data_IF_020343590060
#
_entry.id   IF_020343590060
#
_cell.length_a   1.000
_cell.length_b   1.000
_cell.length_c   1.000
_cell.angle_alpha   90.00
_cell.angle_beta   90.00
_cell.angle_gamma   90.00
#
_symmetry.space_group_name_H-M   'P 1'
#
loop_
_entity.id
_entity.type
_entity.pdbx_description
1 polymer ?
#
# COMPACT_ATOMS: atom_id res chain seq x y z
N UNK A 1 -14.42 29.79 -48.20
CA UNK A 1 -14.89 28.38 -47.43
C UNK A 1 -14.25 27.26 -46.36
N UNK A 2 -13.99 28.09 -45.28
CA UNK A 2 -12.87 27.77 -43.90
C UNK A 2 -13.44 26.07 -44.33
N UNK A 3 -12.43 25.44 -43.99
CA UNK A 3 -12.16 23.79 -43.86
C UNK A 3 -12.48 24.19 -42.03
N UNK A 4 -13.23 23.97 -41.85
CA UNK A 4 -13.13 23.17 -40.34
C UNK A 4 -12.61 21.67 -39.86
N UNK A 5 -11.04 21.71 -39.76
CA UNK A 5 -10.76 20.47 -39.87
C UNK A 5 -11.49 20.57 -38.42
N UNK A 6 -12.68 19.53 -37.43
CA UNK A 6 -12.78 19.63 -36.37
C UNK A 6 -11.18 18.30 -35.87
N UNK A 7 -10.95 18.88 -34.86
CA UNK A 7 -10.27 17.88 -33.79
C UNK A 7 -10.97 16.74 -33.82
N UNK A 8 -11.02 15.94 -34.45
CA UNK A 8 -11.35 14.49 -33.41
C UNK A 8 -10.86 13.91 -32.76
N UNK A 9 -11.19 14.22 -31.32
CA UNK A 9 -10.28 13.65 -30.31
C UNK A 9 -10.65 11.73 -30.26
N UNK A 10 -9.60 11.19 -30.44
CA UNK A 10 -10.20 9.96 -30.51
C UNK A 10 -10.76 9.55 -28.78
N UNK A 11 -12.06 9.28 -28.83
CA UNK A 11 -12.35 8.43 -27.68
C UNK A 11 -11.59 7.21 -27.09
N UNK A 12 -11.23 6.95 -26.23
CA UNK A 12 -10.52 6.01 -25.90
C UNK A 12 -10.99 4.33 -26.07
N UNK A 13 -10.35 3.34 -26.46
CA UNK A 13 -10.78 2.33 -26.61
C UNK A 13 -10.39 0.99 -25.80
N UNK A 14 -11.07 0.26 -25.25
CA UNK A 14 -9.98 -1.14 -24.53
C UNK A 14 -9.07 -1.50 -24.76
N UNK A 15 -7.78 -1.53 -24.60
CA UNK A 15 -6.81 -1.66 -24.68
C UNK A 15 -6.14 -3.46 -25.24
N UNK A 16 -5.33 -3.15 -26.06
CA UNK A 16 -4.95 -4.11 -26.26
C UNK A 16 -2.98 -4.41 -26.68
N UNK A 17 -2.21 -4.77 -25.55
CA UNK A 17 -2.99 -5.81 -25.05
C UNK A 17 -3.47 -5.00 -23.32
N UNK A 18 -4.58 -5.22 -22.66
CA UNK A 18 -4.93 -4.39 -21.33
C UNK A 18 -3.75 -5.37 -20.99
N UNK A 19 -3.93 -4.33 -19.09
CA UNK A 19 -3.40 -5.05 -17.56
C UNK A 19 -3.54 -6.55 -17.69
N UNK A 20 -4.87 -7.12 -17.51
CA UNK A 20 -4.78 -8.20 -17.64
C UNK A 20 -3.69 -9.60 -18.17
N UNK A 21 -3.70 -9.26 -19.27
CA UNK A 21 -2.83 -9.72 -20.78
C UNK A 21 -1.67 -9.71 -20.43
N UNK A 22 -1.41 -8.21 -19.26
CA UNK A 22 0.37 -7.97 -19.73
C UNK A 22 0.47 -8.41 -18.56
N UNK A 23 -0.43 -8.41 -17.30
CA UNK A 23 0.12 -9.50 -15.97
C UNK A 23 0.17 -10.61 -15.75
N UNK A 24 -0.65 -11.36 -17.06
CA UNK A 24 -0.43 -13.03 -17.70
C UNK A 24 1.16 -13.10 -18.56
N UNK A 25 0.73 -12.55 -19.50
CA UNK A 25 2.21 -12.31 -19.92
C UNK A 25 3.76 -12.33 -19.05
N UNK A 26 4.02 -11.33 -17.77
CA UNK A 26 4.59 -11.23 -17.29
C UNK A 26 4.49 -12.95 -16.32
N UNK A 27 3.58 -12.94 -15.66
CA UNK A 27 3.83 -14.45 -14.99
C UNK A 27 3.57 -15.65 -15.34
N UNK A 28 3.72 -15.88 -16.89
CA UNK A 28 4.16 -16.82 -17.87
C UNK A 28 5.58 -17.12 -17.79
N UNK A 29 6.06 -15.83 -17.93
CA UNK A 29 7.62 -16.02 -18.50
C UNK A 29 8.36 -16.17 -16.59
N UNK A 30 7.72 -15.67 -15.83
CA UNK A 30 7.78 -15.74 -14.46
C UNK A 30 8.01 -17.26 -14.44
N UNK A 31 7.05 -17.75 -14.91
CA UNK A 31 6.36 -19.38 -14.16
C UNK A 31 7.58 -20.42 -15.20
N UNK A 32 8.20 -19.90 -16.07
CA UNK A 32 9.25 -20.69 -16.76
C UNK A 32 10.98 -21.17 -16.23
N UNK A 33 10.64 -19.65 -15.62
CA UNK A 33 12.11 -19.59 -14.63
C UNK A 33 12.72 -20.11 -13.37
N UNK A 34 11.36 -19.99 -12.59
CA UNK A 34 11.02 -20.15 -10.86
C UNK A 34 10.62 -21.29 -10.45
N UNK A 35 11.34 -21.22 -9.35
CA UNK A 35 10.63 -22.61 -8.27
C UNK A 35 9.25 -22.48 -8.09
N UNK A 36 8.55 -23.69 -8.25
CA UNK A 36 7.57 -23.56 -8.22
C UNK A 36 6.67 -22.60 -6.86
N UNK A 37 7.60 -22.88 -5.47
CA UNK A 37 7.16 -22.15 -4.31
C UNK A 37 7.61 -20.68 -4.27
N UNK A 38 8.27 -20.13 -5.19
CA UNK A 38 8.50 -18.94 -5.49
C UNK A 38 7.55 -18.43 -6.37
N UNK A 39 7.49 -19.22 -7.45
CA UNK A 39 6.04 -18.77 -8.72
C UNK A 39 4.56 -18.28 -8.11
N UNK A 40 4.14 -19.11 -7.51
CA UNK A 40 2.67 -19.45 -6.37
C UNK A 40 3.34 -17.73 -5.06
N UNK A 41 4.41 -17.62 -4.53
CA UNK A 41 4.22 -16.31 -4.01
C UNK A 41 4.34 -14.86 -5.42
N UNK A 42 4.48 -14.77 -6.67
CA UNK A 42 4.38 -14.45 -7.79
C UNK A 42 3.07 -13.96 -7.91
N UNK A 43 2.29 -15.22 -8.76
CA UNK A 43 0.78 -14.74 -8.89
C UNK A 43 0.51 -14.60 -7.51
N UNK A 44 0.31 -15.07 -6.32
CA UNK A 44 -0.49 -14.06 -5.26
C UNK A 44 0.04 -12.94 -5.15
N UNK A 45 0.73 -12.38 -5.41
CA UNK A 45 1.36 -10.60 -5.37
C UNK A 45 0.57 -10.24 -6.24
N UNK A 46 0.41 -10.75 -7.67
CA UNK A 46 0.25 -10.13 -8.68
C UNK A 46 -1.10 -10.17 -9.23
N UNK A 47 -1.84 -11.28 -8.10
CA UNK A 47 -3.03 -11.12 -7.88
C UNK A 47 -4.15 -10.02 -7.26
N UNK A 48 -3.30 -10.05 -6.23
CA UNK A 48 -3.75 -8.48 -5.21
C UNK A 48 -3.75 -7.55 -5.34
N UNK A 49 -2.15 -7.10 -6.37
CA UNK A 49 -2.05 -6.30 -7.53
C UNK A 49 -3.15 -5.61 -8.17
N UNK A 50 -3.43 -6.90 -9.22
CA UNK A 50 -4.56 -6.73 -10.00
C UNK A 50 -5.85 -6.15 -9.07
N UNK A 51 -6.43 -6.60 -7.81
CA UNK A 51 -7.74 -6.64 -7.52
C UNK A 51 -7.49 -4.76 -6.76
N UNK A 52 -6.27 -4.56 -6.29
CA UNK A 52 -6.21 -3.39 -5.93
C UNK A 52 -6.27 -2.36 -6.91
N UNK A 53 -5.53 -2.64 -8.36
CA UNK A 53 -5.76 -1.65 -9.63
C UNK A 53 -7.61 -1.81 -9.92
N UNK A 54 -8.26 -2.57 -9.85
CA UNK A 54 -9.55 -3.17 -10.17
C UNK A 54 -10.38 -1.88 -8.92
N UNK A 55 -9.96 -2.26 -8.16
CA UNK A 55 -10.86 -1.18 -6.72
C UNK A 55 -10.30 -0.05 -7.07
N UNK A 56 -9.13 0.40 -7.22
CA UNK A 56 -8.45 1.93 -7.09
C UNK A 56 -8.19 2.58 -7.80
N UNK A 57 -7.79 1.62 -9.04
CA UNK A 57 -7.11 2.14 -10.43
C UNK A 57 -7.77 3.57 -11.05
N UNK A 58 -8.98 3.47 -10.90
CA UNK A 58 -9.95 4.89 -11.49
C UNK A 58 -9.31 5.98 -10.80
N UNK A 59 -8.90 5.96 -9.69
CA UNK A 59 -8.81 7.60 -8.60
C UNK A 59 -7.20 7.98 -9.14
N UNK A 60 -6.23 7.36 -10.19
CA UNK A 60 -4.80 8.17 -10.64
C UNK A 60 -5.13 7.90 -12.43
N UNK A 61 -6.46 7.99 -12.64
CA UNK A 61 -6.29 8.69 -14.05
C UNK A 61 -6.33 9.81 -13.95
N UNK A 62 -5.07 10.35 -15.40
CA UNK A 62 -4.88 11.82 -14.98
C UNK A 62 -5.92 12.44 -15.92
N UNK A 63 -6.97 12.32 -16.82
CA UNK A 63 -7.92 12.78 -17.14
C UNK A 63 -9.60 12.61 -17.61
N UNK A 64 -10.27 13.34 -17.63
CA UNK A 64 -11.79 13.33 -17.38
C UNK A 64 -12.55 12.55 -18.26
N UNK A 65 -11.92 12.39 -19.65
CA UNK A 65 -11.70 11.58 -20.33
C UNK A 65 -11.81 9.99 -20.10
N UNK A 66 -10.75 9.69 -19.42
CA UNK A 66 -10.49 8.26 -19.17
C UNK A 66 -11.40 8.08 -17.86
N UNK A 67 -11.70 9.03 -16.67
CA UNK A 67 -12.51 8.91 -15.91
C UNK A 67 -14.05 8.28 -16.23
N UNK A 68 -14.62 9.12 -17.08
CA UNK A 68 -15.46 9.12 -18.21
C UNK A 68 -16.01 7.73 -18.78
N UNK A 69 -14.67 7.41 -19.70
CA UNK A 69 -14.52 6.11 -20.24
C UNK A 69 -14.68 5.25 -19.33
N UNK A 70 -13.95 4.76 -18.22
CA UNK A 70 -13.99 4.01 -17.42
C UNK A 70 -15.49 3.98 -16.92
N UNK A 71 -15.53 5.00 -16.49
CA UNK A 71 -17.26 5.15 -15.46
C UNK A 71 -18.13 4.13 -16.76
N UNK A 72 -18.09 4.77 -17.66
CA UNK A 72 -19.28 3.68 -19.01
C UNK A 72 -19.25 2.52 -19.25
N UNK A 73 -17.38 2.29 -19.12
CA UNK A 73 -17.10 0.58 -19.31
C UNK A 73 -17.97 -0.36 -17.99
N UNK A 74 -17.92 0.68 -16.89
CA UNK A 74 -18.02 -0.29 -15.87
C UNK A 74 -19.32 -0.27 -15.28
N UNK A 75 -20.13 0.53 -15.49
CA UNK A 75 -21.56 0.87 -14.87
C UNK A 75 -22.20 0.12 -16.41
N UNK A 76 -22.02 0.24 -17.42
CA UNK A 76 -22.95 -0.53 -19.04
C UNK A 76 -22.40 -1.72 -19.29
N UNK A 77 -20.75 -2.44 -18.71
CA UNK A 77 -20.77 -3.62 -19.17
C UNK A 77 -19.98 -4.41 -18.23
N UNK A 78 -20.10 -4.18 -16.94
CA UNK A 78 -19.40 -4.55 -15.91
C UNK A 78 -18.02 -5.11 -16.06
N UNK A 79 -17.09 -3.96 -16.70
CA UNK A 79 -15.73 -4.31 -17.38
C UNK A 79 -14.99 -3.43 -15.84
N UNK A 80 -14.21 -4.15 -15.49
CA UNK A 80 -12.87 -3.80 -14.64
C UNK A 80 -12.08 -3.30 -14.90
N UNK A 81 -11.52 -2.57 -14.19
CA UNK A 81 -10.29 -1.42 -14.26
C UNK A 81 -9.08 -2.23 -15.53
N UNK A 82 -8.81 -3.38 -15.12
CA UNK A 82 -7.48 -4.54 -15.81
C UNK A 82 -8.00 -4.73 -17.17
N UNK A 83 -9.09 -4.67 -16.85
CA UNK A 83 -9.58 -5.15 -18.51
C UNK A 83 -9.98 -3.91 -19.90
N UNK A 84 -10.33 -2.78 -19.48
CA UNK A 84 -10.37 -1.82 -19.99
C UNK A 84 -9.09 -1.39 -20.42
N UNK A 85 -7.70 -0.62 -19.12
CA UNK A 85 -6.54 0.09 -19.80
C UNK A 85 -5.44 -0.78 -19.98
N UNK A 86 -4.52 -0.03 -20.49
CA UNK A 86 -3.35 -0.76 -20.67
C UNK A 86 -2.29 -0.77 -19.71
N UNK A 87 -1.27 -1.66 -19.92
CA UNK A 87 -0.22 -1.51 -19.03
C UNK A 87 0.54 -0.68 -18.33
N UNK A 88 0.35 1.05 -19.15
CA UNK A 88 0.97 2.37 -19.13
C UNK A 88 0.57 2.48 -17.77
N UNK A 89 -0.95 2.43 -16.93
CA UNK A 89 -1.90 2.93 -16.04
C UNK A 89 -1.05 1.89 -15.15
N UNK A 90 -0.28 0.72 -15.18
CA UNK A 90 0.10 -0.38 -14.07
C UNK A 90 1.47 0.51 -12.66
N UNK A 91 2.30 1.42 -13.48
CA UNK A 91 3.14 2.21 -12.11
C UNK A 91 2.28 3.19 -11.50
N UNK A 92 1.35 4.17 -11.72
CA UNK A 92 0.38 4.52 -11.03
C UNK A 92 -0.36 3.87 -10.04
N UNK A 93 -0.84 2.64 -9.97
CA UNK A 93 -1.53 1.88 -9.29
C UNK A 93 -0.60 1.61 -8.01
N UNK A 94 0.72 1.40 -7.98
CA UNK A 94 1.81 1.49 -7.22
C UNK A 94 1.85 2.13 -5.94
N UNK A 95 2.01 2.92 -5.68
CA UNK A 95 1.65 3.52 -4.44
C UNK A 95 0.46 3.40 -3.69
N UNK A 96 -0.63 3.42 -4.36
CA UNK A 96 -1.96 2.72 -3.58
C UNK A 96 -1.97 1.44 -3.12
N UNK A 97 -0.90 0.44 -4.17
CA UNK A 97 -1.07 -1.09 -3.71
C UNK A 97 -0.31 -1.24 -2.51
N UNK A 98 0.94 -0.63 -2.43
CA UNK A 98 1.96 -0.68 -1.74
C UNK A 98 1.34 0.32 0.10
N UNK A 99 1.28 1.14 -0.16
CA UNK A 99 1.01 2.56 1.24
C UNK A 99 -0.62 2.27 1.35
N UNK A 100 -1.37 1.75 0.61
CA UNK A 100 -2.81 1.64 1.83
C UNK A 100 -3.03 0.36 1.27
N UNK A 101 -3.65 -0.48 0.61
CA UNK A 101 -4.56 -1.65 -0.07
C UNK A 101 -3.71 -2.64 1.15
N UNK A 102 -2.69 -3.09 0.32
CA UNK A 102 -1.69 -4.32 1.42
C UNK A 102 -2.06 -4.02 2.49
N UNK A 103 -2.11 -2.82 3.52
CA UNK A 103 -2.32 -2.76 4.72
C UNK A 103 -3.20 -3.01 5.54
N UNK A 104 -4.63 -2.07 4.66
CA UNK A 104 -5.67 -1.78 5.01
C UNK A 104 -6.47 -3.27 4.58
N UNK A 105 -6.25 -4.41 3.54
CA UNK A 105 -7.13 -4.48 3.13
C UNK A 105 -6.86 -6.48 3.36
N UNK A 106 -5.66 -6.10 3.25
CA UNK A 106 -4.98 -7.98 2.87
C UNK A 106 -4.35 -8.34 4.93
N UNK A 107 -4.94 -9.41 5.16
CA UNK A 107 -4.07 -10.10 6.64
C UNK A 107 -2.96 -10.35 5.73
N UNK A 108 -1.73 -9.66 5.95
CA UNK A 108 -0.44 -10.07 5.50
C UNK A 108 0.49 -10.37 6.36
N UNK A 109 0.95 -11.49 6.47
CA UNK A 109 2.39 -12.02 6.69
C UNK A 109 3.64 -11.55 6.35
N UNK A 110 4.45 -10.97 7.38
CA UNK A 110 5.91 -10.23 6.56
C UNK A 110 6.28 -10.98 5.11
N UNK A 111 6.44 -12.20 5.09
CA UNK A 111 6.84 -13.29 4.32
C UNK A 111 5.89 -12.40 2.72
N UNK A 112 5.00 -12.10 2.97
CA UNK A 112 4.08 -11.70 2.02
C UNK A 112 4.25 -10.06 1.63
N UNK A 113 4.25 -9.17 2.39
CA UNK A 113 4.41 -7.84 2.75
C UNK A 113 5.93 -7.74 1.74
N UNK A 114 6.90 -8.58 2.78
CA UNK A 114 8.50 -8.36 1.87
C UNK A 114 7.90 -8.90 0.37
N UNK A 115 7.68 -10.05 -0.16
CA UNK A 115 7.33 -10.97 -1.03
C UNK A 115 6.95 -9.54 -1.91
N UNK A 116 5.62 -8.79 -1.67
CA UNK A 116 4.93 -7.77 -2.28
C UNK A 116 5.31 -6.44 -2.82
N UNK A 117 6.75 -5.97 -2.17
CA UNK A 117 7.60 -5.55 -2.26
C UNK A 117 8.53 -5.64 -3.81
N UNK A 118 9.22 -7.04 -3.97
CA UNK A 118 10.02 -7.68 -4.69
C UNK A 118 9.73 -7.82 -5.86
N UNK A 119 8.01 -8.15 -5.75
CA UNK A 119 7.45 -8.56 -6.97
C UNK A 119 7.19 -7.27 -7.64
N UNK A 120 6.19 -7.03 -7.04
CA UNK A 120 6.15 -5.07 -7.74
C UNK A 120 7.35 -4.66 -8.21
N UNK A 121 8.53 -4.59 -7.63
CA UNK A 121 9.59 -4.26 -8.51
C UNK A 121 9.88 -4.94 -9.79
N UNK A 122 9.89 -6.18 -9.31
CA UNK A 122 10.43 -6.95 -10.68
C UNK A 122 9.38 -6.76 -11.62
N UNK A 123 8.18 -6.58 -11.38
CA UNK A 123 6.96 -6.39 -12.73
C UNK A 123 7.45 -4.60 -12.74
N UNK A 124 7.91 -4.10 -12.49
CA UNK A 124 7.81 -2.44 -12.91
C UNK A 124 9.25 -2.64 -14.00
N UNK A 125 10.45 -3.39 -13.34
CA UNK A 125 11.50 -3.53 -13.84
C UNK A 125 10.99 -3.91 -15.60
N UNK A 126 10.39 -5.38 -15.13
CA UNK A 126 9.92 -5.50 -16.73
C UNK A 126 9.38 -5.25 -17.36
N UNK A 127 8.14 -4.01 -17.54
CA UNK A 127 7.33 -3.64 -17.68
C UNK A 127 7.90 -2.18 -18.97
N UNK A 128 9.18 -1.66 -17.79
CA UNK A 128 9.91 -0.64 -18.66
C UNK A 128 10.96 -1.69 -19.71
N UNK A 129 11.42 -2.60 -19.29
CA UNK A 129 12.45 -3.24 -20.49
C UNK A 129 11.43 -4.22 -21.35
N UNK A 130 10.13 -4.01 -21.33
CA UNK A 130 9.50 -4.52 -22.75
C UNK A 130 8.79 -3.34 -23.31
N UNK A 131 8.98 -2.23 -22.73
CA UNK A 131 8.52 -0.87 -23.26
C UNK A 131 6.89 -0.62 -23.12
N UNK A 132 6.49 -1.36 -21.58
CA UNK A 132 4.86 -1.13 -21.38
C UNK A 132 4.83 -0.17 -20.80
N UNK A 133 5.91 0.63 -19.69
CA UNK A 133 5.90 1.61 -19.36
C UNK A 133 6.68 2.91 -19.74
N UNK A 134 6.49 4.27 -19.35
CA UNK A 134 7.39 5.37 -19.15
C UNK A 134 8.66 4.80 -18.21
N UNK A 135 9.85 5.28 -18.86
CA UNK A 135 11.20 5.05 -17.96
C UNK A 135 10.89 5.91 -16.50
N UNK A 136 10.45 7.11 -16.61
CA UNK A 136 10.53 7.42 -15.37
C UNK A 136 9.20 7.17 -14.33
N UNK A 137 8.20 6.97 -14.59
CA UNK A 137 6.94 6.45 -13.97
C UNK A 137 7.93 5.15 -13.30
N UNK A 138 8.20 4.52 -14.44
CA UNK A 138 8.74 2.97 -13.46
C UNK A 138 9.87 2.59 -12.53
N UNK A 139 10.50 4.11 -12.82
CA UNK A 139 11.46 3.94 -11.92
C UNK A 139 11.49 4.44 -10.28
N UNK A 140 10.13 5.64 -10.34
CA UNK A 140 9.66 6.07 -8.68
C UNK A 140 8.65 4.74 -8.55
N UNK A 141 8.01 3.54 -8.96
CA UNK A 141 7.56 2.64 -8.44
C UNK A 141 8.73 1.85 -7.99
N UNK A 142 9.79 1.53 -9.09
CA UNK A 142 10.45 0.66 -8.94
C UNK A 142 11.25 1.03 -7.10
N UNK A 143 11.82 2.07 -6.89
CA UNK A 143 12.12 3.02 -5.53
C UNK A 143 11.18 2.84 -4.85
N UNK A 144 9.92 3.11 -4.58
CA UNK A 144 8.75 2.51 -3.75
C UNK A 144 8.95 1.00 -3.55
N UNK A 145 8.83 0.37 -4.38
CA UNK A 145 8.61 -0.99 -4.34
C UNK A 145 10.10 -2.06 -3.46
N UNK A 146 10.86 -0.94 -3.69
CA UNK A 146 12.30 -1.48 -3.11
C UNK A 146 12.36 -0.83 -1.15
N UNK A 147 12.20 -0.06 -1.20
CA UNK A 147 11.54 0.76 0.01
C UNK A 147 10.27 -0.19 0.48
N UNK A 148 9.73 -0.27 0.26
CA UNK A 148 8.15 -1.38 0.86
C UNK A 148 8.98 -2.58 1.26
N UNK A 149 9.68 -3.38 0.48
CA UNK A 149 10.00 -4.61 0.54
C UNK A 149 11.04 -4.70 2.06
N UNK A 150 11.67 -3.55 2.31
CA UNK A 150 12.29 -3.80 3.51
C UNK A 150 11.13 -3.07 5.14
N UNK A 151 10.41 -1.67 4.39
CA UNK A 151 9.15 -1.35 5.35
C UNK A 151 8.26 -2.07 6.13
N UNK A 152 7.75 -2.35 5.07
CA UNK A 152 6.10 -3.13 5.41
C UNK A 152 6.71 -4.62 6.42
N UNK A 153 7.48 -5.37 5.99
CA UNK A 153 7.62 -6.35 7.02
C UNK A 153 8.55 -5.77 8.29
N UNK A 154 8.81 -4.71 8.08
CA UNK A 154 9.17 -4.07 9.55
C UNK A 154 8.06 -3.86 10.61
N UNK A 155 7.03 -2.78 9.87
CA UNK A 155 5.82 -2.44 10.36
C UNK A 155 4.97 -3.30 11.16
N UNK A 156 4.89 -4.68 9.82
CA UNK A 156 4.25 -6.02 10.36
C UNK A 156 4.41 -6.41 11.94
N UNK A 157 6.01 -6.38 12.12
CA UNK A 157 6.69 -6.80 13.31
C UNK A 157 6.19 -6.46 13.84
N UNK A 158 6.34 -4.88 13.92
CA UNK A 158 6.27 -3.70 15.35
C UNK A 158 4.36 -3.91 15.71
N UNK A 159 3.74 -4.30 14.59
CA UNK A 159 2.36 -4.26 14.78
C UNK A 159 2.08 -5.46 15.61
N UNK A 160 2.61 -6.96 15.39
CA UNK A 160 2.84 -7.94 16.15
C UNK A 160 3.24 -7.41 17.72
N UNK A 161 4.39 -6.88 17.95
CA UNK A 161 5.04 -6.62 18.95
C UNK A 161 3.87 -6.05 19.99
N UNK A 162 3.45 -4.83 19.28
CA UNK A 162 2.51 -4.06 20.26
C UNK A 162 1.50 -4.32 20.44
N UNK A 163 0.90 -5.40 19.57
CA UNK A 163 -0.47 -6.16 19.99
C UNK A 163 -0.20 -7.44 20.87
N UNK A 164 1.01 -8.33 21.08
CA UNK A 164 1.61 -9.01 22.13
C UNK A 164 1.51 -8.27 23.56
N UNK A 165 2.50 -7.59 23.11
CA UNK A 165 2.29 -6.36 24.82
C UNK A 165 0.64 -5.65 24.78
N UNK A 166 -0.17 -5.27 24.39
CA UNK A 166 -1.66 -5.00 24.51
C UNK A 166 -2.10 -5.90 25.11
N UNK A 167 -2.34 -7.02 24.63
CA UNK A 167 -3.04 -8.37 25.36
C UNK A 167 -2.27 -8.90 26.79
N UNK A 168 -1.00 -8.43 27.33
CA UNK A 168 -0.38 -8.90 28.03
C UNK A 168 -0.28 -7.93 29.68
N UNK A 169 -0.21 -6.44 28.76
CA UNK A 169 -0.34 -5.52 30.01
C UNK A 169 -1.17 -4.65 29.85
N UNK A 170 -2.26 -4.59 29.52
CA UNK A 170 -3.72 -3.68 29.38
C UNK A 170 -3.47 -3.42 30.68
N UNK A 171 -3.88 -1.90 30.92
CA UNK A 171 -4.41 -1.51 32.60
C UNK A 171 -5.63 -2.03 32.92
N UNK A 172 -5.98 -2.62 33.63
CA UNK A 172 -7.23 -2.95 34.63
C UNK A 172 -8.24 -1.43 34.73
N UNK A 173 -7.64 -0.42 34.60
CA UNK A 173 -8.28 0.70 34.81
C UNK A 173 -7.89 2.23 34.37
N UNK A 174 -8.72 3.13 34.59
CA UNK A 174 -8.19 4.62 33.37
C UNK A 174 -9.17 5.28 33.54
N UNK A 175 -8.60 6.58 33.23
CA UNK A 175 -9.92 7.44 33.68
C UNK A 175 -10.10 8.15 32.43
N UNK A 176 -9.36 7.88 31.06
CA UNK A 176 -9.52 8.80 30.22
C UNK A 176 -9.19 7.80 28.83
N UNK A 177 -9.73 8.14 27.08
CA UNK A 177 -9.55 7.25 26.41
C UNK A 177 -8.68 8.42 25.54
N UNK A 178 -8.04 7.67 24.10
CA UNK A 178 -7.63 8.43 22.95
C UNK A 178 -7.50 7.30 22.03
N UNK A 179 -8.33 7.35 21.31
CA UNK A 179 -8.48 6.49 19.95
C UNK A 179 -8.05 7.53 19.12
N UNK A 180 -6.49 7.01 18.11
CA UNK A 180 -6.08 7.45 17.33
C UNK A 180 -5.28 7.03 16.27
N UNK A 181 -4.89 7.55 15.41
CA UNK A 181 -3.62 7.15 14.64
C UNK A 181 -2.12 8.53 14.57
N UNK A 182 -1.69 7.37 15.75
CA UNK A 182 -0.44 8.60 16.57
C UNK A 182 0.49 8.38 15.21
N UNK A 183 0.94 9.63 15.20
CA UNK A 183 2.59 9.70 14.45
C UNK A 183 3.88 8.90 15.74
N UNK A 184 4.47 8.67 15.16
CA UNK A 184 5.87 8.45 15.78
C UNK A 184 6.83 9.97 15.58
N UNK A 185 6.98 10.41 16.53
CA UNK A 185 7.89 12.18 16.65
C UNK A 185 8.98 11.75 17.19
N UNK A 186 9.54 10.90 18.02
CA UNK A 186 11.07 10.47 18.65
C UNK A 186 10.81 9.26 19.20
N UNK A 187 11.59 8.50 19.02
CA UNK A 187 11.87 6.97 19.80
C UNK A 187 13.25 7.11 20.67
N UNK A 188 13.10 7.05 21.79
CA UNK A 188 13.68 6.87 22.89
C UNK A 188 14.20 5.27 23.47
N UNK A 189 15.22 4.68 24.20
CA UNK A 189 14.75 3.84 24.75
C UNK A 189 13.77 2.89 25.60
N UNK A 190 12.51 2.40 25.49
CA UNK A 190 11.61 2.21 26.25
C UNK A 190 10.20 3.28 26.10
N UNK A 191 10.12 4.07 25.68
CA UNK A 191 9.13 5.41 25.53
C UNK A 191 9.32 5.61 23.75
N UNK A 192 8.03 5.68 23.72
CA UNK A 192 7.52 6.22 22.17
C UNK A 192 7.08 7.74 22.59
N UNK A 193 7.35 8.67 21.85
CA UNK A 193 7.22 10.42 21.77
C UNK A 193 6.09 10.44 20.66
N UNK A 194 5.01 10.77 20.73
CA UNK A 194 3.93 10.43 19.82
C UNK A 194 3.25 11.63 19.43
N UNK A 195 2.03 12.08 18.25
CA UNK A 195 1.47 12.64 18.47
C UNK A 195 0.18 12.34 17.73
N UNK A 196 -1.16 12.62 18.16
CA UNK A 196 -2.18 12.53 17.47
C UNK A 196 -2.79 13.23 16.12
N UNK A 197 -3.13 12.67 15.20
CA UNK A 197 -4.19 13.10 13.83
C UNK A 197 -5.10 14.08 14.23
N UNK A 198 -5.90 14.01 15.46
CA UNK A 198 -7.03 14.61 15.90
C UNK A 198 -7.15 15.49 17.34
N UNK A 199 -5.50 15.19 18.10
CA UNK A 199 -5.32 16.13 19.23
C UNK A 199 -4.69 17.13 18.78
N UNK A 200 -4.86 18.16 18.08
CA UNK A 200 -4.05 19.23 17.37
C UNK A 200 -2.77 19.68 18.46
N UNK A 201 -2.24 19.48 19.59
CA UNK A 201 -1.36 19.92 20.26
C UNK A 201 -0.78 19.20 21.11
N UNK A 202 -1.12 17.56 21.76
CA UNK A 202 -0.14 17.27 22.50
C UNK A 202 0.43 16.45 22.45
N UNK A 203 1.66 16.26 22.41
CA UNK A 203 2.63 15.54 22.08
C UNK A 203 2.74 14.77 23.50
N UNK A 204 2.72 13.11 22.98
CA UNK A 204 2.39 11.84 24.64
C UNK A 204 3.00 10.91 24.62
N UNK A 205 3.93 10.81 25.71
CA UNK A 205 5.05 10.31 26.24
C UNK A 205 4.68 8.69 26.54
N UNK A 206 4.59 7.75 25.64
CA UNK A 206 4.14 6.17 25.91
C UNK A 206 5.12 5.54 26.37
N UNK A 207 5.31 4.63 27.27
CA UNK A 207 6.26 3.79 27.84
C UNK A 207 6.20 2.48 27.38
N UNK A 208 6.79 1.85 26.36
CA UNK A 208 6.84 0.32 25.64
C UNK A 208 8.19 -0.79 26.42
N UNK A 209 7.93 -2.08 25.84
CA UNK A 209 9.20 -2.45 26.40
C UNK A 209 10.30 -1.91 24.97
N UNK A 210 11.97 -2.06 25.75
CA UNK A 210 12.41 -1.92 24.54
C UNK A 210 12.43 -2.54 23.53
N UNK A 211 12.26 -3.60 23.41
CA UNK A 211 11.67 -4.31 22.17
C UNK A 211 10.74 -3.79 21.06
N UNK A 212 10.23 -3.33 21.45
CA UNK A 212 9.05 -2.37 21.08
C UNK A 212 9.93 -0.89 20.38
N UNK A 213 10.58 -0.43 21.04
CA UNK A 213 11.05 1.15 20.99
C UNK A 213 12.58 0.81 19.89
N UNK A 214 12.72 -0.57 19.82
CA UNK A 214 14.15 -0.58 18.96
C UNK A 214 13.72 -1.20 17.64
N UNK A 215 12.14 -1.64 17.49
CA UNK A 215 11.83 -1.47 15.85
C UNK A 215 10.82 -0.21 15.27
N UNK A 216 10.66 0.27 16.30
CA UNK A 216 9.91 1.65 15.78
C UNK A 216 10.70 2.90 14.96
N UNK A 217 10.37 3.21 14.36
CA UNK A 217 10.70 4.19 13.35
C UNK A 217 9.93 5.33 13.27
N UNK A 218 10.83 6.68 13.07
CA UNK A 218 10.20 8.27 13.32
C UNK A 218 9.26 8.22 12.10
N UNK A 219 8.26 9.18 12.11
CA UNK A 219 7.24 9.08 11.14
C UNK A 219 6.57 7.88 10.74
N UNK A 220 6.71 6.76 11.24
CA UNK A 220 5.91 5.94 11.43
C UNK A 220 4.17 6.30 12.00
N UNK A 221 3.30 5.99 11.73
CA UNK A 221 1.96 5.86 12.41
C UNK A 221 1.45 5.03 12.72
N UNK A 222 0.99 4.98 13.44
CA UNK A 222 0.40 3.71 14.64
C UNK A 222 -0.71 3.88 15.06
N UNK A 223 -1.90 3.16 14.59
CA UNK A 223 -3.22 3.05 14.65
C UNK A 223 -3.91 2.35 16.32
N UNK A 224 -3.51 3.07 17.43
CA UNK A 224 -3.92 2.64 19.36
C UNK A 224 -4.80 3.04 19.96
N UNK A 225 -5.70 2.51 20.53
CA UNK A 225 -6.25 2.54 21.89
C UNK A 225 -5.77 3.43 23.22
N UNK A 226 -5.26 4.37 23.42
CA UNK A 226 -4.91 4.74 24.94
C UNK A 226 -5.48 4.87 25.68
N UNK A 227 -5.30 4.42 27.05
CA UNK A 227 -5.73 5.14 28.48
C UNK A 227 -5.02 5.78 29.35
N UNK A 228 -5.42 6.34 30.15
CA UNK A 228 -4.79 7.37 30.58
C UNK A 228 -4.84 6.97 32.33
N UNK A 229 -3.58 6.79 32.49
CA UNK A 229 -3.25 6.04 33.89
C UNK A 229 -2.69 6.77 35.32
N UNK A 230 -2.70 6.80 36.27
CA UNK A 230 -2.21 7.24 37.36
C UNK A 230 -0.64 7.75 36.81
N UNK A 231 0.16 6.67 36.34
CA UNK A 231 1.40 6.32 35.63
C UNK A 231 1.58 7.04 33.98
N UNK A 232 0.83 7.46 34.06
CA UNK A 232 0.57 8.64 32.61
C UNK A 232 -0.15 7.45 31.20
N UNK A 233 0.02 7.84 30.33
CA UNK A 233 -0.52 6.71 29.18
C UNK A 233 -0.14 5.87 28.90
N UNK A 234 -0.89 4.84 28.70
CA UNK A 234 -1.32 3.33 28.12
C UNK A 234 -1.30 2.51 27.30
N UNK A 235 -0.81 1.98 26.68
CA UNK A 235 -1.80 0.92 25.19
C UNK A 235 -2.76 0.57 25.52
N UNK A 236 -3.99 0.41 25.34
CA UNK A 236 -4.89 -0.43 25.71
C UNK A 236 -4.85 -1.84 24.42
N UNK A 237 -5.25 -1.34 23.46
CA UNK A 237 -5.23 -2.01 22.20
C UNK A 237 -4.45 -1.15 20.96
N UNK A 238 -4.02 -2.00 19.96
CA UNK A 238 -3.50 -1.85 19.22
C UNK A 238 -4.55 -1.85 17.52
N UNK A 239 -4.15 -1.70 16.55
CA UNK A 239 -4.34 -1.61 15.21
C UNK A 239 -2.94 -2.01 14.42
N UNK A 240 -2.73 -1.00 13.39
CA UNK A 240 -2.11 -1.87 11.93
C UNK A 240 -1.01 -0.49 12.53
N UNK A 241 0.39 -0.70 11.79
CA UNK A 241 1.61 0.19 11.76
C UNK A 241 1.59 0.61 10.26
N UNK A 242 1.77 1.74 9.76
CA UNK A 242 1.85 2.42 8.57
C UNK A 242 3.01 3.20 8.44
N UNK A 243 4.00 2.51 7.27
CA UNK A 243 5.66 2.91 7.16
C UNK A 243 5.03 4.28 6.24
N UNK A 244 4.81 5.20 6.10
CA UNK A 244 4.45 6.77 5.51
C UNK A 244 5.57 7.35 4.66
#
# INVERSE_FOLDING_TARGET
>A
MIKMTGNIIPFPTIAQPNIEQTLDKFLEEQRRRLKRRTYQRYEEVVTLFATSLNLYGYQELPTNGEQTFYRRLADYKELAFCTIFGPDKIPSGVPTFLRYFIIHKVMASESLLRAAGRVTKKLMQWLAENGYARKEEARQAIELAAEASRELPAAERLARLLYDYAQTHAPRGWTDELDDYFTVEEVKPGVLVLSGLTTETDILEVKVPREVSDHCKVGWQINMLLGETRNGWRILETGNVYPI
#
